data_IF_962350099099
#
_entry.id   IF_962350099099
#
_cell.length_a   1.000
_cell.length_b   1.000
_cell.length_c   1.000
_cell.angle_alpha   90.00
_cell.angle_beta   90.00
_cell.angle_gamma   90.00
#
_symmetry.space_group_name_H-M   'P 1'
#
loop_
_entity.id
_entity.type
_entity.pdbx_description
1 polymer ?
#
# COMPACT_ATOMS: atom_id res chain seq x y z
N UNK A 1 3.90 -14.98 -5.20
CA UNK A 1 2.93 -14.72 -5.43
C UNK A 1 3.09 -13.21 -6.15
N UNK A 2 2.08 -12.92 -7.55
CA UNK A 2 2.33 -11.42 -8.03
C UNK A 2 2.24 -10.72 -6.79
N UNK A 3 2.85 -9.48 -6.76
CA UNK A 3 3.02 -8.47 -6.33
C UNK A 3 1.31 -7.50 -6.41
N UNK A 4 0.58 -7.46 -5.60
CA UNK A 4 -1.18 -7.25 -5.29
C UNK A 4 -0.96 -5.55 -4.62
N UNK A 5 -1.48 -4.60 -4.87
CA UNK A 5 -2.55 -3.63 -4.22
C UNK A 5 -2.65 -3.92 -2.94
N UNK A 6 -2.40 -3.21 -1.87
CA UNK A 6 -3.74 -3.83 -0.24
C UNK A 6 -4.10 -2.61 -0.20
N UNK A 7 -4.18 -1.67 -1.09
CA UNK A 7 -5.93 -0.69 -0.79
C UNK A 7 -6.75 -1.24 -1.35
N UNK A 8 -7.90 -0.74 -0.50
CA UNK A 8 -9.37 -1.40 -0.98
C UNK A 8 -10.04 -0.88 -1.82
N UNK A 9 -10.35 -1.89 -2.83
CA UNK A 9 -10.88 -1.32 -3.81
C UNK A 9 -10.10 -1.73 -5.14
N UNK A 10 -8.59 -1.53 -4.71
CA UNK A 10 -7.64 -1.76 -6.08
C UNK A 10 -7.34 -3.52 -6.26
N UNK A 11 -7.35 -3.23 -7.34
CA UNK A 11 -7.37 -4.60 -8.19
C UNK A 11 -5.80 -4.86 -8.97
N UNK A 12 -5.31 -3.54 -8.86
CA UNK A 12 -3.69 -3.58 -9.37
C UNK A 12 -3.19 -4.22 -8.77
N UNK A 13 -2.44 -4.78 -10.29
CA UNK A 13 -1.44 -6.24 -9.59
C UNK A 13 -0.32 -6.48 -10.81
N UNK A 14 0.89 -6.60 -10.38
CA UNK A 14 2.20 -6.87 -11.27
C UNK A 14 2.25 -7.50 -12.51
N UNK A 15 1.35 -8.71 -12.83
CA UNK A 15 0.83 -9.05 -13.62
C UNK A 15 0.39 -8.56 -14.93
N UNK A 16 -1.40 -7.57 -14.53
CA UNK A 16 -2.13 -7.45 -15.62
C UNK A 16 -1.49 -5.43 -15.65
N UNK A 17 -0.90 -5.07 -14.27
CA UNK A 17 -0.51 -3.52 -14.33
C UNK A 17 1.32 -3.48 -14.38
N UNK A 18 1.89 -3.95 -15.45
CA UNK A 18 3.34 -4.13 -15.30
C UNK A 18 3.77 -2.57 -15.41
N UNK A 19 3.67 -1.80 -16.09
CA UNK A 19 3.80 -0.33 -15.82
C UNK A 19 3.81 0.20 -14.57
N UNK A 20 2.73 -0.03 -13.89
CA UNK A 20 2.89 0.36 -12.63
C UNK A 20 4.11 0.03 -11.53
N UNK A 21 4.46 0.64 -10.49
CA UNK A 21 5.55 0.39 -9.24
C UNK A 21 5.08 -0.36 -8.38
N UNK A 22 5.42 -0.75 -7.58
CA UNK A 22 4.67 -1.82 -6.09
C UNK A 22 5.66 -1.24 -5.04
N UNK A 23 5.07 -0.11 -4.07
CA UNK A 23 5.66 0.12 -3.11
C UNK A 23 5.49 -0.53 -1.88
N UNK A 24 6.60 -0.72 -1.26
CA UNK A 24 6.57 -2.33 0.05
C UNK A 24 5.69 -1.03 0.74
N UNK A 25 5.28 -1.40 1.85
CA UNK A 25 4.34 -0.40 3.25
C UNK A 25 5.74 -0.26 3.95
N UNK A 26 6.20 0.81 4.27
CA UNK A 26 7.47 1.39 5.19
C UNK A 26 7.30 0.27 6.69
N UNK A 27 8.40 0.18 6.68
CA UNK A 27 8.84 -0.82 8.12
C UNK A 27 8.04 -0.43 8.99
N UNK A 28 7.78 -0.55 10.43
CA UNK A 28 7.11 -0.39 11.55
C UNK A 28 8.25 0.26 12.67
N UNK A 29 9.41 -0.51 12.36
CA UNK A 29 10.62 -0.20 13.08
C UNK A 29 11.63 0.73 12.58
N UNK A 30 11.56 1.14 11.37
CA UNK A 30 12.53 2.13 10.58
C UNK A 30 11.73 3.09 10.35
N UNK A 31 10.76 3.19 10.02
CA UNK A 31 9.72 4.34 9.43
C UNK A 31 8.14 3.93 9.97
N UNK A 32 8.56 4.44 11.26
CA UNK A 32 7.05 3.89 12.23
C UNK A 32 6.05 5.51 11.72
N UNK A 33 5.95 6.43 12.01
CA UNK A 33 5.62 7.22 11.39
C UNK A 33 5.19 7.22 10.13
N UNK A 34 6.30 7.39 9.06
CA UNK A 34 5.27 7.12 7.51
C UNK A 34 4.51 6.02 7.60
N UNK A 35 4.64 4.21 8.39
CA UNK A 35 3.78 3.81 8.02
C UNK A 35 2.53 3.97 8.47
N UNK A 36 2.73 4.74 9.80
CA UNK A 36 0.89 5.11 10.27
C UNK A 36 0.40 5.29 9.78
N UNK A 37 1.09 7.03 8.77
CA UNK A 37 0.28 7.87 7.75
C UNK A 37 -0.04 7.02 6.60
N UNK A 38 0.52 5.85 6.05
CA UNK A 38 0.24 5.04 4.88
C UNK A 38 -1.10 4.40 5.33
N UNK A 39 -1.13 3.61 6.83
CA UNK A 39 -2.41 2.88 6.91
C UNK A 39 -3.34 3.62 7.34
N UNK A 40 -3.57 5.16 7.53
CA UNK A 40 -4.26 5.92 7.86
C UNK A 40 -5.35 6.29 6.71
N UNK A 41 -4.10 6.61 5.18
CA UNK A 41 -4.52 6.67 3.96
C UNK A 41 -5.71 5.91 3.80
N UNK A 42 -4.63 4.60 3.41
CA UNK A 42 -5.53 3.74 2.79
C UNK A 42 -6.61 3.06 4.05
N UNK A 43 -6.95 2.82 5.19
CA UNK A 43 -8.09 3.37 5.77
C UNK A 43 -8.78 1.69 5.66
N UNK A 44 -8.32 0.69 5.44
CA UNK A 44 -8.13 -0.50 5.96
C UNK A 44 -8.59 -0.94 7.11
N UNK A 45 -9.91 -1.75 7.54
CA UNK A 45 -10.36 -2.17 8.65
C UNK A 45 -9.85 -3.69 8.83
N UNK A 46 -9.60 -4.50 9.62
CA UNK A 46 -9.26 -6.12 9.92
C UNK A 46 -11.17 -6.40 10.19
N UNK A 47 -11.36 -7.62 10.12
CA UNK A 47 -12.54 -8.12 10.70
C UNK A 47 -12.88 -8.26 11.76
N UNK A 48 -12.09 -7.36 12.72
CA UNK A 48 -12.92 -6.89 14.44
C UNK A 48 -12.54 -5.39 14.49
N UNK A 49 -12.67 -4.89 13.23
CA UNK A 49 -12.74 -2.81 12.77
C UNK A 49 -11.99 -2.65 13.77
N UNK A 50 -10.52 -3.17 13.62
CA UNK A 50 -9.26 -2.44 13.99
C UNK A 50 -8.74 -1.99 12.95
N UNK A 51 -7.79 -0.82 12.94
CA UNK A 51 -7.29 -0.15 11.44
C UNK A 51 -5.72 -1.39 11.56
N UNK A 52 -6.45 -2.07 10.44
CA UNK A 52 -5.34 -2.90 9.82
C UNK A 52 -3.86 -2.55 9.28
N UNK A 53 -3.46 -3.77 10.13
CA UNK A 53 -1.85 -3.18 10.28
C UNK A 53 -1.08 -4.80 10.37
N UNK A 54 -0.69 -4.97 8.68
CA UNK A 54 -0.24 -6.46 8.33
C UNK A 54 1.50 -6.89 9.11
N UNK A 55 1.41 -7.90 9.71
CA UNK A 55 2.58 -8.30 10.31
C UNK A 55 3.76 -8.98 8.84
N UNK A 56 2.95 -8.90 7.58
CA UNK A 56 3.83 -9.68 6.95
C UNK A 56 4.74 -8.33 6.09
N UNK A 57 5.85 -8.73 5.37
CA UNK A 57 7.07 -7.43 4.89
C UNK A 57 6.76 -7.51 3.34
N UNK A 58 5.52 -7.94 2.69
CA UNK A 58 5.20 -8.32 1.36
C UNK A 58 4.02 -7.91 0.89
N UNK A 59 3.99 -6.50 2.04
CA UNK A 59 2.44 -5.27 1.57
C UNK A 59 2.72 -4.42 0.42
N UNK A 60 2.31 -4.29 -0.43
CA UNK A 60 2.32 -3.43 -1.22
C UNK A 60 1.36 -2.20 -1.65
N UNK A 61 1.57 -1.11 -2.26
CA UNK A 61 0.50 0.13 -2.39
C UNK A 61 1.50 0.27 -4.18
N UNK A 62 0.07 0.59 -4.88
CA UNK A 62 0.38 0.59 -6.54
C UNK A 62 1.07 2.03 -6.61
N UNK A 63 1.87 2.60 -7.38
CA UNK A 63 2.19 3.73 -7.96
C UNK A 63 1.01 5.03 -8.20
N UNK A 64 0.07 4.35 -8.78
CA UNK A 64 -1.48 4.97 -8.92
C UNK A 64 -2.20 5.97 -7.80
N UNK A 65 -1.92 5.61 -6.39
CA UNK A 65 -2.28 6.02 -5.21
C UNK A 65 -1.49 7.38 -4.47
N UNK A 66 -0.02 7.27 -5.29
CA UNK A 66 0.97 8.64 -5.30
C UNK A 66 0.89 9.68 -6.07
N UNK A 67 0.83 10.99 -5.95
CA UNK A 67 0.74 11.98 -6.86
C UNK A 67 2.09 12.00 -7.14
N UNK A 68 1.91 11.43 -8.56
CA UNK A 68 3.02 11.67 -9.13
C UNK A 68 3.01 13.37 -9.80
N UNK A 69 3.60 14.37 -8.89
CA UNK A 69 3.96 15.25 -9.75
C UNK A 69 4.08 15.84 -10.74
N UNK A 70 3.10 15.41 -11.87
CA UNK A 70 4.44 15.94 -13.26
C UNK A 70 3.09 17.20 -13.51
N UNK A 71 4.19 18.36 -12.77
CA UNK A 71 4.13 19.78 -13.42
C UNK A 71 3.53 19.32 -14.98
N UNK A 72 2.98 19.66 -15.87
CA UNK A 72 2.70 19.90 -16.93
C UNK A 72 2.67 21.45 -17.56
#
# INVERSE_FOLDING_TARGET
>A
MPKSCCVVFCTANKLTNYELKFYILPNKHTEPERRTKWLQAIRREDDQGKLWNPKTKHVYVCSQHFITCRLR
#
